data_IF_728633050296
#
_entry.id   IF_728633050296
#
_cell.length_a   1.000
_cell.length_b   1.000
_cell.length_c   1.000
_cell.angle_alpha   90.00
_cell.angle_beta   90.00
_cell.angle_gamma   90.00
#
_symmetry.space_group_name_H-M   'P 1'
#
loop_
_entity.id
_entity.type
_entity.pdbx_description
1 polymer ?
#
# COMPACT_ATOMS: atom_id res chain seq x y z
N UNK A 1 -0.67 17.25 2.03
CA UNK A 1 -0.51 17.88 3.56
C UNK A 1 0.53 16.46 4.24
N UNK A 2 1.42 17.42 5.28
CA UNK A 2 2.37 16.82 5.94
C UNK A 2 1.54 16.10 7.12
N UNK A 3 1.84 15.11 7.60
CA UNK A 3 1.42 14.31 8.75
C UNK A 3 3.08 13.49 9.27
N UNK A 4 3.11 14.05 10.44
CA UNK A 4 4.15 13.32 10.94
C UNK A 4 3.55 12.35 12.67
N UNK A 5 4.21 10.99 12.37
CA UNK A 5 3.89 10.06 13.61
C UNK A 5 5.05 9.61 14.54
N UNK A 6 5.21 10.02 16.00
CA UNK A 6 6.46 9.68 16.70
C UNK A 6 6.53 7.90 16.74
N UNK A 7 6.30 7.04 15.91
CA UNK A 7 6.21 5.69 16.36
C UNK A 7 6.76 4.92 14.69
N UNK A 8 7.06 3.72 15.07
CA UNK A 8 7.24 3.11 13.66
C UNK A 8 5.68 1.91 13.26
N UNK A 9 5.32 2.27 14.46
CA UNK A 9 3.70 1.43 14.47
C UNK A 9 2.85 2.26 15.15
N UNK A 10 1.42 2.25 13.67
CA UNK A 10 0.99 3.05 13.48
C UNK A 10 -0.58 2.13 12.95
N UNK A 11 -1.66 3.12 12.99
CA UNK A 11 -2.94 2.50 12.54
C UNK A 11 -3.08 2.78 10.68
N UNK A 12 -2.93 2.20 9.97
CA UNK A 12 -3.48 2.81 8.78
C UNK A 12 -4.96 2.74 8.88
N UNK A 13 -6.00 3.88 8.21
CA UNK A 13 -7.48 3.66 8.10
C UNK A 13 -7.48 2.52 6.67
N UNK A 14 -8.70 1.93 7.05
CA UNK A 14 -9.12 0.63 6.14
C UNK A 14 -10.29 1.19 5.25
N UNK A 15 -9.45 2.55 4.26
CA UNK A 15 -10.42 3.00 2.93
C UNK A 15 -9.06 3.29 2.38
N UNK A 16 -9.82 3.70 1.03
CA UNK A 16 -8.85 4.00 -0.13
C UNK A 16 -8.65 5.22 0.07
N UNK A 17 -6.66 6.22 0.24
CA UNK A 17 -6.54 6.88 0.46
C UNK A 17 -7.02 8.13 -0.90
N UNK A 18 -7.01 8.16 -2.22
CA UNK A 18 -7.75 8.31 -3.21
C UNK A 18 -9.43 8.60 -2.72
N UNK A 19 -10.04 7.71 -2.96
CA UNK A 19 -11.17 7.78 -3.14
C UNK A 19 -11.94 7.57 -1.99
N UNK A 20 -11.81 7.16 -1.19
CA UNK A 20 -12.70 6.66 0.43
C UNK A 20 -13.14 5.60 0.20
N UNK A 21 -13.09 5.48 -0.96
CA UNK A 21 -13.54 3.39 -1.03
C UNK A 21 -13.19 2.47 -0.04
N UNK A 22 -14.10 1.17 -0.15
CA UNK A 22 -13.45 0.07 0.49
C UNK A 22 -12.33 -0.39 -0.21
N UNK A 23 -11.75 -0.55 0.21
CA UNK A 23 -10.06 -0.87 -0.35
C UNK A 23 -10.14 -2.63 -0.17
N UNK A 24 -9.80 -2.72 -1.69
CA UNK A 24 -9.68 -4.61 -2.18
C UNK A 24 -8.37 -4.59 -2.42
N UNK A 25 -7.33 -4.12 -2.34
CA UNK A 25 -5.58 -4.51 -3.00
C UNK A 25 -5.03 -3.43 -1.74
N UNK A 26 -3.59 -4.05 -1.60
CA UNK A 26 -2.80 -2.75 -1.12
C UNK A 26 -1.88 -2.52 -2.52
N UNK A 27 -1.48 -1.31 -2.14
CA UNK A 27 -0.25 -0.96 -3.29
C UNK A 27 1.03 -0.12 -1.79
N UNK A 28 2.08 -1.08 -2.54
CA UNK A 28 3.51 -0.71 -2.20
C UNK A 28 4.20 0.38 -2.27
N UNK A 29 3.97 1.21 -1.68
CA UNK A 29 4.38 2.80 -1.75
C UNK A 29 6.14 2.65 -0.90
N UNK A 30 7.21 2.90 -1.87
CA UNK A 30 8.43 2.54 -1.92
C UNK A 30 8.86 4.30 -0.89
N UNK A 31 10.24 3.93 -0.38
CA UNK A 31 10.69 4.96 0.44
C UNK A 31 10.66 6.41 -0.52
N UNK A 32 10.25 7.31 -0.37
CA UNK A 32 10.31 8.59 -1.10
C UNK A 32 11.63 9.67 -0.72
N UNK A 33 12.47 9.54 -1.44
CA UNK A 33 13.57 10.27 -0.46
C UNK A 33 13.88 11.61 -0.87
N UNK A 34 13.63 12.38 0.10
CA UNK A 34 13.13 14.25 -0.12
C UNK A 34 15.10 15.01 0.24
N UNK A 35 15.55 15.67 -0.20
CA UNK A 35 16.54 16.00 -0.10
C UNK A 35 16.61 16.80 0.54
N UNK A 36 15.33 17.54 1.45
CA UNK A 36 15.43 18.32 2.39
C UNK A 36 15.65 18.28 3.86
N UNK A 37 15.28 16.16 3.86
CA UNK A 37 14.88 15.41 5.58
C UNK A 37 16.09 14.18 4.90
N UNK A 38 17.10 14.75 6.15
CA UNK A 38 17.81 13.49 6.69
C UNK A 38 17.00 11.97 7.15
N UNK A 39 17.05 10.94 6.05
CA UNK A 39 16.22 9.69 6.61
C UNK A 39 17.49 9.22 7.12
N UNK A 40 16.64 8.98 8.16
CA UNK A 40 17.71 7.58 9.33
C UNK A 40 17.67 6.45 8.78
N UNK A 41 18.28 5.72 8.56
CA UNK A 41 18.43 4.45 7.74
C UNK A 41 17.46 3.57 8.83
N UNK A 42 16.18 4.00 7.27
CA UNK A 42 14.95 2.81 7.60
C UNK A 42 15.06 1.56 7.25
N UNK A 43 14.62 0.49 8.43
CA UNK A 43 14.65 -1.02 7.47
C UNK A 43 13.42 -1.18 6.52
N UNK A 44 12.21 -0.59 6.95
CA UNK A 44 11.29 -0.59 6.01
C UNK A 44 11.39 0.37 4.49
N UNK A 45 11.69 -0.41 3.15
CA UNK A 45 11.66 -0.08 2.24
C UNK A 45 10.66 0.58 0.84
N UNK A 46 9.12 0.06 2.34
CA UNK A 46 7.96 0.37 1.34
C UNK A 46 7.00 -0.13 2.57
N UNK A 47 5.98 0.93 2.41
CA UNK A 47 4.78 0.69 3.24
C UNK A 47 3.54 0.00 2.24
N UNK A 48 2.74 -0.84 2.89
CA UNK A 48 1.60 -1.43 2.41
C UNK A 48 0.55 -0.75 2.36
N UNK A 49 -0.24 0.17 1.73
CA UNK A 49 -1.27 0.81 1.89
C UNK A 49 -2.58 0.06 1.61
N UNK A 50 -3.32 0.29 1.75
CA UNK A 50 -5.06 -0.30 1.41
C UNK A 50 -5.83 0.79 0.14
N UNK A 51 -6.17 0.44 -0.88
CA UNK A 51 -6.27 1.02 -2.07
C UNK A 51 -7.50 0.09 -2.36
N UNK A 52 -8.57 0.66 -3.48
CA UNK A 52 -9.39 0.00 -4.21
C UNK A 52 -8.59 -0.13 -5.14
N UNK A 53 -9.38 -2.06 -6.11
CA UNK A 53 -8.35 -1.66 -7.77
C UNK A 53 -8.62 -0.89 -8.59
N UNK A 54 -9.55 -0.14 -8.76
CA UNK A 54 -9.66 1.07 -9.65
C UNK A 54 -8.55 1.97 -9.70
N UNK A 55 -8.14 2.43 -8.42
CA UNK A 55 -7.50 3.49 -8.12
C UNK A 55 -6.04 2.83 -8.09
N UNK A 56 -5.63 1.42 -7.77
CA UNK A 56 -4.35 1.26 -8.28
C UNK A 56 -4.02 0.69 -9.60
N UNK A 57 -5.05 0.32 -10.50
CA UNK A 57 -5.08 0.33 -12.16
C UNK A 57 -4.78 1.35 -12.10
N UNK A 58 -5.46 2.69 -11.94
CA UNK A 58 -5.44 3.58 -12.39
C UNK A 58 -3.93 4.63 -12.22
N UNK A 59 -3.69 4.09 -11.05
CA UNK A 59 -1.99 4.63 -10.98
C UNK A 59 -0.91 4.12 -11.56
N UNK A 60 -0.99 2.66 -11.65
CA UNK A 60 0.00 1.69 -12.55
C UNK A 60 -0.11 2.53 -13.54
N UNK A 61 -1.31 3.01 -14.24
CA UNK A 61 -1.21 3.92 -15.68
C UNK A 61 -0.82 4.85 -15.90
N UNK A 62 -1.16 5.83 -15.21
CA UNK A 62 -0.04 6.84 -14.73
C UNK A 62 1.54 6.93 -14.61
N UNK A 63 1.84 5.94 -13.93
CA UNK A 63 3.44 5.50 -13.76
C UNK A 63 4.06 4.85 -14.81
N UNK A 64 3.37 3.95 -15.36
CA UNK A 64 3.94 3.87 -16.89
C UNK A 64 3.52 4.50 -17.80
N UNK A 65 3.30 5.53 -18.03
CA UNK A 65 2.97 6.74 -18.73
C UNK A 65 4.67 7.10 -19.18
N UNK A 66 5.16 7.75 -18.47
CA UNK A 66 6.77 7.79 -18.09
C UNK A 66 7.57 6.47 -18.97
N UNK A 67 7.28 5.44 -18.20
CA UNK A 67 7.93 4.16 -19.23
C UNK A 67 8.10 3.94 -20.77
N UNK A 68 6.90 4.25 -20.81
CA UNK A 68 6.51 4.01 -22.69
C UNK A 68 7.32 5.13 -23.14
N UNK A 69 7.31 6.57 -22.90
CA UNK A 69 8.11 7.47 -23.13
C UNK A 69 9.68 7.07 -23.34
N UNK A 70 10.35 6.91 -22.08
CA UNK A 70 11.34 6.28 -21.86
C UNK A 70 11.79 5.48 -23.14
N UNK A 71 10.76 4.04 -23.54
CA UNK A 71 11.19 3.25 -24.41
C UNK A 71 11.41 3.75 -26.06
N UNK A 72 10.41 4.88 -26.42
CA UNK A 72 10.16 5.66 -27.44
C UNK A 72 11.32 6.43 -27.63
N UNK A 73 12.17 6.70 -26.61
CA UNK A 73 13.20 7.90 -26.58
C UNK A 73 14.70 6.88 -26.56
N UNK A 74 14.44 5.79 -26.01
CA UNK A 74 15.55 4.72 -26.25
C UNK A 74 15.52 4.15 -27.37
N UNK A 75 14.55 3.78 -27.84
CA UNK A 75 14.53 3.01 -29.37
C UNK A 75 15.15 4.06 -30.20
N UNK A 76 14.20 5.62 -30.74
CA UNK A 76 15.02 6.40 -31.52
C UNK A 76 16.61 6.53 -31.33
N UNK A 77 16.82 6.60 -30.05
CA UNK A 77 18.33 7.13 -30.01
C UNK A 77 19.19 5.30 -30.73
N UNK A 78 18.73 4.52 -30.49
CA UNK A 78 19.26 3.28 -30.84
C UNK A 78 19.66 3.20 -32.19
N UNK A 79 17.98 3.54 -32.85
CA UNK A 79 18.05 3.56 -34.37
C UNK A 79 18.78 4.73 -35.09
N UNK A 80 19.09 5.94 -34.48
CA UNK A 80 19.78 6.89 -34.71
C UNK A 80 20.89 6.65 -34.52
N UNK A 81 21.84 5.57 -33.98
CA UNK A 81 22.72 5.59 -33.82
C UNK A 81 23.19 4.48 -35.15
N UNK A 82 22.28 3.20 -35.23
CA UNK A 82 22.48 2.46 -36.43
C UNK A 82 22.81 3.47 -37.72
N UNK A 83 21.98 3.87 -37.99
CA UNK A 83 21.61 4.75 -39.13
C UNK A 83 23.05 5.58 -39.18
N UNK A 84 23.19 6.50 -38.42
CA UNK A 84 24.65 7.09 -38.48
C UNK A 84 25.64 6.40 -38.95
N UNK A 85 26.23 4.76 -38.33
CA UNK A 85 26.97 3.82 -38.63
C UNK A 85 26.68 2.96 -40.17
N UNK A 86 25.37 3.18 -40.41
CA UNK A 86 25.12 2.13 -41.54
C UNK A 86 25.36 3.15 -42.79
N UNK A 87 23.86 4.10 -42.50
CA UNK A 87 23.60 4.98 -43.50
C UNK A 87 24.69 6.52 -43.86
N UNK A 88 24.03 7.78 -42.79
CA UNK A 88 24.78 8.72 -43.40
C UNK A 88 24.26 9.55 -41.65
N UNK A 89 25.63 9.78 -40.97
CA UNK A 89 25.14 10.53 -39.51
C UNK A 89 24.49 11.76 -39.83
N UNK A 90 23.84 12.50 -40.67
CA UNK A 90 22.72 13.07 -40.48
C UNK A 90 21.07 12.70 -40.17
N UNK A 91 21.18 11.41 -41.27
CA UNK A 91 20.29 10.79 -40.92
C UNK A 91 19.65 10.21 -39.40
N UNK A 92 20.79 9.93 -38.95
CA UNK A 92 20.91 8.94 -38.19
C UNK A 92 20.53 10.02 -36.48
N UNK A 93 21.22 11.15 -36.93
CA UNK A 93 20.96 12.67 -35.77
C UNK A 93 19.53 13.20 -35.94
N UNK A 94 19.19 12.87 -37.28
CA UNK A 94 17.75 13.24 -37.53
C UNK A 94 16.76 12.11 -36.67
N UNK A 95 16.55 10.69 -36.95
CA UNK A 95 15.95 9.85 -36.30
C UNK A 95 16.10 10.15 -34.28
N UNK A 96 17.31 10.81 -34.30
CA UNK A 96 17.34 11.06 -32.64
C UNK A 96 16.24 12.53 -32.15
N UNK A 97 16.84 12.93 -33.19
CA UNK A 97 15.79 14.58 -32.89
C UNK A 97 13.99 14.08 -32.76
N UNK A 98 13.86 13.57 -33.76
CA UNK A 98 12.53 13.22 -34.04
C UNK A 98 11.98 12.66 -33.02
N UNK A 99 12.76 11.47 -32.02
CA UNK A 99 12.17 10.47 -30.99
C UNK A 99 11.86 11.28 -30.13
N UNK A 100 12.49 12.68 -29.76
CA UNK A 100 12.28 13.30 -28.64
C UNK A 100 10.99 13.97 -28.48
N UNK A 101 10.50 14.88 -29.31
CA UNK A 101 8.93 15.13 -29.32
C UNK A 101 7.89 14.09 -29.64
N UNK A 102 8.19 12.80 -30.34
CA UNK A 102 7.26 11.64 -30.24
C UNK A 102 7.00 11.09 -28.84
N UNK A 103 8.40 11.03 -28.09
CA UNK A 103 8.26 10.72 -26.43
C UNK A 103 7.82 11.41 -25.79
N UNK A 104 7.63 12.68 -25.97
CA UNK A 104 7.21 13.97 -24.87
C UNK A 104 5.36 13.94 -25.70
N UNK A 105 4.96 14.19 -26.58
CA UNK A 105 3.71 14.01 -27.08
C UNK A 105 2.75 12.77 -26.49
N UNK A 106 3.71 11.33 -27.20
CA UNK A 106 3.08 10.29 -26.15
C UNK A 106 3.09 10.29 -24.73
N UNK A 107 3.95 10.66 -23.93
CA UNK A 107 3.85 10.65 -22.32
C UNK A 107 2.57 11.99 -21.98
N UNK A 108 2.59 13.24 -23.07
CA UNK A 108 1.51 13.97 -22.89
C UNK A 108 -0.05 13.46 -22.73
N UNK A 109 -0.13 12.65 -23.77
CA UNK A 109 -1.30 11.41 -24.43
C UNK A 109 -1.52 11.19 -23.47
N UNK A 110 -0.77 10.20 -22.96
CA UNK A 110 -0.94 9.23 -21.51
C UNK A 110 -0.96 9.91 -20.25
N UNK A 111 -0.61 11.01 -20.02
CA UNK A 111 -0.80 11.61 -18.54
C UNK A 111 -2.52 12.05 -19.22
N UNK A 112 -2.87 12.71 -20.34
CA UNK A 112 -4.07 13.72 -19.97
C UNK A 112 -5.07 12.28 -20.07
N UNK A 113 -5.01 11.34 -21.09
CA UNK A 113 -5.70 9.75 -20.53
C UNK A 113 -5.94 9.47 -19.34
N UNK A 114 -4.81 9.68 -18.54
CA UNK A 114 -4.89 9.22 -16.96
C UNK A 114 -5.21 9.83 -16.12
N UNK A 115 -4.95 11.55 -16.66
CA UNK A 115 -6.53 12.80 -15.63
C UNK A 115 -7.23 12.60 -15.98
N UNK A 116 -7.94 12.11 -17.15
CA UNK A 116 -9.43 11.99 -17.74
C UNK A 116 -10.02 11.03 -16.96
N UNK A 117 -9.58 9.85 -16.49
CA UNK A 117 -9.61 8.68 -16.18
C UNK A 117 -9.99 8.85 -14.61
N UNK A 118 -9.70 9.77 -13.95
CA UNK A 118 -10.14 10.06 -12.24
C UNK A 118 -11.50 10.07 -12.10
N UNK A 119 -12.29 9.40 -11.34
CA UNK A 119 -13.21 9.55 -10.97
C UNK A 119 -13.63 10.96 -10.57
N UNK A 120 -14.73 11.64 -10.17
CA UNK A 120 -14.84 13.16 -9.40
C UNK A 120 -14.65 12.60 -7.96
N UNK A 121 -14.20 11.50 -6.79
CA UNK A 121 -14.09 10.91 -6.01
C UNK A 121 -12.54 11.25 -5.73
N UNK A 122 -11.15 11.01 -6.92
CA UNK A 122 -10.01 10.62 -6.62
C UNK A 122 -9.60 11.91 -6.34
N UNK A 123 -8.39 11.84 -5.74
CA UNK A 123 -7.99 12.68 -5.46
C UNK A 123 -7.03 13.47 -6.48
N UNK A 124 -6.43 12.69 -7.26
CA UNK A 124 -5.41 13.27 -8.03
C UNK A 124 -5.00 11.58 -9.08
N UNK A 125 -4.13 11.61 -9.80
CA UNK A 125 -3.94 10.57 -11.05
C UNK A 125 -2.83 10.11 -10.15
N UNK A 126 -1.94 10.45 -9.11
CA UNK A 126 -1.02 9.90 -8.78
C UNK A 126 -1.52 9.09 -7.54
N UNK A 127 0.12 8.69 -6.59
CA UNK A 127 -0.80 7.70 -5.38
C UNK A 127 -0.89 9.44 -4.70
N UNK A 128 -1.87 9.08 -3.41
CA UNK A 128 -2.66 9.80 -2.60
C UNK A 128 -1.76 9.76 -1.03
N UNK A 129 -1.15 8.89 -1.17
CA UNK A 129 0.09 9.28 0.12
C UNK A 129 1.47 8.59 -0.41
N UNK A 130 2.69 9.41 0.22
CA UNK A 130 4.10 9.41 -0.13
C UNK A 130 4.42 8.98 1.34
N UNK A 131 5.46 7.94 1.37
CA UNK A 131 5.95 7.58 2.51
C UNK A 131 7.49 8.48 2.68
N UNK A 132 7.60 9.61 3.34
CA UNK A 132 8.79 10.35 3.41
C UNK A 132 9.76 9.93 4.59
N UNK A 133 10.10 8.15 5.16
CA UNK A 133 10.55 7.48 5.38
C UNK A 133 10.63 7.96 7.38
N UNK A 134 11.40 7.13 7.81
CA UNK A 134 11.87 7.56 9.31
C UNK A 134 12.74 8.47 9.70
N UNK A 135 12.76 9.84 10.59
CA UNK A 135 13.65 10.72 10.29
C UNK A 135 14.16 10.60 12.15
N UNK A 136 14.92 9.83 12.78
CA UNK A 136 15.14 9.82 14.21
C UNK A 136 14.39 8.56 15.17
N UNK A 137 13.10 9.83 14.93
CA UNK A 137 11.86 9.61 16.25
C UNK A 137 10.85 9.72 15.50
N UNK A 138 10.59 10.30 14.04
CA UNK A 138 9.15 10.62 13.95
C UNK A 138 9.06 9.70 11.99
N UNK A 139 8.40 9.03 12.01
CA UNK A 139 7.47 8.56 10.26
C UNK A 139 7.11 9.24 9.72
N UNK A 140 7.25 10.10 8.61
CA UNK A 140 6.69 11.56 7.76
C UNK A 140 5.73 10.66 6.22
N UNK A 141 4.65 11.09 6.52
CA UNK A 141 3.85 11.11 5.13
C UNK A 141 3.49 12.71 4.78
N UNK A 142 2.87 12.37 3.31
CA UNK A 142 2.56 13.20 2.62
C UNK A 142 1.37 12.31 2.06
N UNK A 143 0.01 13.60 2.48
CA UNK A 143 -1.14 12.82 1.92
C UNK A 143 -1.86 13.86 1.25
N UNK A 144 -2.34 13.35 0.02
CA UNK A 144 -2.97 14.17 -1.06
C UNK A 144 -4.71 14.64 -0.51
N UNK A 145 -5.26 13.26 -0.09
CA UNK A 145 -6.82 13.37 0.30
C UNK A 145 -6.67 14.42 1.67
N UNK A 146 -7.38 15.24 1.74
CA UNK A 146 -7.68 15.88 3.27
C UNK A 146 -9.46 14.91 4.14
N UNK A 147 -9.88 14.08 3.56
CA UNK A 147 -10.73 12.95 4.69
C UNK A 147 -9.47 12.35 4.61
N UNK A 148 -8.63 11.49 4.08
CA UNK A 148 -8.31 10.26 4.36
C UNK A 148 -7.05 11.14 5.57
N UNK A 149 -6.40 12.03 5.58
CA UNK A 149 -5.72 13.08 6.56
C UNK A 149 -6.20 12.92 7.83
N UNK A 150 -7.46 13.23 7.79
CA UNK A 150 -8.23 13.63 9.27
C UNK A 150 -8.23 12.14 9.79
N UNK A 151 -8.85 11.46 9.25
CA UNK A 151 -8.91 9.88 9.49
C UNK A 151 -7.53 9.09 10.02
N UNK A 152 -6.49 9.19 9.11
CA UNK A 152 -4.96 9.06 9.32
C UNK A 152 -4.96 9.37 10.27
N UNK A 153 -5.36 10.54 10.85
CA UNK A 153 -4.63 11.49 12.34
C UNK A 153 -5.38 11.25 13.50
N UNK A 154 -6.89 10.98 12.96
CA UNK A 154 -7.94 10.57 14.19
C UNK A 154 -7.53 9.34 14.64
N UNK A 155 -6.43 8.11 13.62
CA UNK A 155 -6.55 6.87 14.85
C UNK A 155 -5.24 6.45 15.28
N UNK A 156 -4.30 8.15 14.97
CA UNK A 156 -3.18 8.16 15.63
C UNK A 156 -3.30 9.05 16.42
N UNK A 157 -3.87 9.16 16.78
CA UNK A 157 -3.88 10.68 17.86
C UNK A 157 -3.18 11.03 19.60
N UNK A 158 -2.23 9.98 19.64
CA UNK A 158 -1.03 9.66 20.95
C UNK A 158 0.22 9.95 20.31
N UNK A 159 -0.09 9.64 18.49
CA UNK A 159 1.69 9.35 18.06
C UNK A 159 1.12 10.45 17.23
N UNK A 160 1.03 11.54 16.85
CA UNK A 160 0.98 13.21 16.30
C UNK A 160 2.37 13.59 16.78
N UNK A 161 3.16 13.87 15.48
CA UNK A 161 3.74 14.84 16.06
C UNK A 161 3.59 16.34 15.38
N UNK A 162 3.78 17.38 16.64
CA UNK A 162 4.15 18.66 16.01
C UNK A 162 2.81 18.56 14.72
N UNK A 163 1.59 18.32 15.36
CA UNK A 163 0.05 18.68 14.56
C UNK A 163 0.27 19.97 13.92
N UNK A 164 0.37 20.41 13.22
CA UNK A 164 0.10 21.59 12.08
C UNK A 164 -0.93 22.46 12.57
N UNK A 165 -1.39 24.00 12.63
CA UNK A 165 -2.63 24.55 12.86
C UNK A 165 -3.69 24.01 11.63
N UNK A 166 -3.15 23.82 10.38
CA UNK A 166 -4.00 23.40 9.28
C UNK A 166 -4.59 22.55 9.78
N UNK A 167 -3.77 20.79 10.34
CA UNK A 167 -4.03 19.56 10.18
C UNK A 167 -4.91 19.47 11.61
N UNK A 168 -4.67 20.30 12.84
CA UNK A 168 -5.76 20.36 13.68
C UNK A 168 -6.98 21.02 13.25
N UNK A 169 -7.04 21.95 12.34
CA UNK A 169 -8.32 22.58 12.29
C UNK A 169 -9.30 21.23 11.74
N UNK A 170 -8.65 20.57 10.28
CA UNK A 170 -8.72 19.71 9.54
C UNK A 170 -9.36 18.50 10.40
N UNK A 171 -8.69 18.24 11.54
CA UNK A 171 -9.13 17.10 12.30
C UNK A 171 -11.01 17.59 12.80
N UNK A 172 -10.89 18.68 13.75
CA UNK A 172 -11.87 19.02 14.45
C UNK A 172 -13.02 19.38 13.12
N UNK A 173 -13.22 19.88 11.69
CA UNK A 173 -13.71 19.98 11.04
C UNK A 173 -14.45 18.97 10.65
N UNK A 174 -13.86 17.56 10.60
CA UNK A 174 -13.52 16.33 10.33
C UNK A 174 -14.78 15.56 11.35
N UNK A 175 -14.41 15.79 12.16
CA UNK A 175 -15.51 15.52 13.51
C UNK A 175 -16.53 16.11 13.46
N UNK A 176 -16.61 17.47 13.61
CA UNK A 176 -18.16 18.44 13.54
C UNK A 176 -18.63 17.33 12.06
N UNK A 177 -18.30 17.34 11.27
CA UNK A 177 -18.74 16.88 9.59
C UNK A 177 -19.35 15.69 10.36
N UNK A 178 -19.08 14.60 10.70
CA UNK A 178 -19.28 13.28 11.75
C UNK A 178 -20.70 13.05 12.00
N UNK A 179 -20.49 13.96 13.40
CA UNK A 179 -21.99 14.59 13.78
C UNK A 179 -22.80 15.08 13.56
N UNK A 180 -22.62 15.93 12.43
CA UNK A 180 -23.65 16.65 11.70
C UNK A 180 -24.27 15.64 10.19
N UNK A 181 -23.87 14.55 9.80
CA UNK A 181 -24.28 13.57 9.08
C UNK A 181 -25.64 13.07 10.03
N UNK A 182 -26.73 13.10 10.43
CA UNK A 182 -27.69 12.71 10.59
C UNK A 182 -27.46 10.81 10.47
N UNK A 183 -27.01 10.64 11.00
CA UNK A 183 -26.92 8.86 10.70
C UNK A 183 -28.46 8.63 10.56
N UNK A 184 -29.32 8.23 8.79
CA UNK A 184 -30.32 8.46 8.96
C UNK A 184 -30.87 7.22 9.54
N UNK A 185 -32.20 7.83 9.94
CA UNK A 185 -32.80 6.73 11.50
C UNK A 185 -33.17 5.75 10.61
N UNK A 186 -33.14 5.41 9.48
CA UNK A 186 -33.39 3.88 8.94
C UNK A 186 -32.74 2.88 9.21
N UNK A 187 -34.05 2.26 9.37
CA UNK A 187 -34.06 1.08 10.67
C UNK A 187 -33.01 0.20 10.09
N UNK A 188 -31.73 0.32 10.95
CA UNK A 188 -30.70 -0.55 10.99
C UNK A 188 -31.24 -2.16 11.60
N UNK A 189 -31.84 -2.56 10.57
CA UNK A 189 -31.96 -4.00 10.47
C UNK A 189 -30.71 -4.78 11.23
N UNK A 190 -29.94 -4.91 12.58
CA UNK A 190 -28.85 -5.54 12.88
C UNK A 190 -29.01 -6.43 12.53
N UNK A 191 -28.28 -6.84 11.01
CA UNK A 191 -27.84 -8.27 10.74
C UNK A 191 -27.65 -9.52 12.34
N UNK A 192 -28.23 -10.84 12.11
CA UNK A 192 -27.57 -11.61 13.27
C UNK A 192 -26.40 -11.07 13.47
N UNK A 193 -25.52 -11.84 14.88
CA UNK A 193 -24.03 -11.57 14.92
C UNK A 193 -23.43 -12.90 13.78
N UNK A 194 -22.85 -12.37 13.45
CA UNK A 194 -21.72 -12.86 12.51
C UNK A 194 -20.71 -14.34 12.92
N UNK A 195 -21.39 -15.54 12.53
CA UNK A 195 -20.97 -16.93 13.34
C UNK A 195 -19.26 -16.77 12.87
N UNK A 196 -18.68 -17.72 13.63
CA UNK A 196 -17.60 -18.05 13.49
C UNK A 196 -17.46 -18.60 11.84
N UNK A 197 -18.10 -19.62 11.32
CA UNK A 197 -17.73 -19.95 9.92
C UNK A 197 -17.71 -18.73 8.61
N UNK A 198 -18.67 -17.70 9.18
CA UNK A 198 -19.00 -16.41 8.67
C UNK A 198 -17.60 -15.67 8.62
N UNK A 199 -16.72 -15.56 9.79
CA UNK A 199 -15.49 -14.70 9.83
C UNK A 199 -14.56 -16.30 9.24
N UNK A 200 -13.99 -17.16 9.17
CA UNK A 200 -13.21 -17.79 8.02
C UNK A 200 -13.30 -17.52 6.97
N UNK A 201 -14.80 -17.74 6.55
CA UNK A 201 -15.50 -17.63 5.16
C UNK A 201 -14.65 -16.64 4.30
N UNK A 202 -15.10 -15.18 4.80
CA UNK A 202 -15.15 -13.97 4.70
C UNK A 202 -13.44 -13.97 4.90
N UNK A 203 -12.74 -14.02 5.63
CA UNK A 203 -10.87 -14.29 5.37
C UNK A 203 -10.54 -15.09 4.62
N UNK A 204 -10.87 -16.10 4.35
CA UNK A 204 -10.81 -16.91 2.92
C UNK A 204 -10.61 -16.48 1.62
N UNK A 205 -11.91 -16.13 1.65
CA UNK A 205 -11.95 -15.41 0.30
C UNK A 205 -11.67 -13.78 0.08
N UNK A 206 -11.61 -13.50 1.27
CA UNK A 206 -10.25 -11.72 1.10
C UNK A 206 -8.99 -12.12 0.55
N UNK A 207 -9.17 -11.18 -0.76
CA UNK A 207 -7.57 -10.90 -1.27
C UNK A 207 -6.86 -10.41 -0.37
N UNK A 208 -5.56 -10.35 -0.13
CA UNK A 208 -4.30 -9.53 0.06
C UNK A 208 -4.05 -9.42 1.84
N UNK A 209 -3.17 -9.33 2.19
CA UNK A 209 -2.12 -9.88 3.22
C UNK A 209 -3.36 -8.62 4.67
N UNK A 210 -3.31 -7.27 4.61
CA UNK A 210 -3.69 -6.08 5.23
C UNK A 210 -5.19 -6.20 4.99
N UNK A 211 -5.68 -6.41 4.09
CA UNK A 211 -7.22 -6.91 4.10
C UNK A 211 -7.74 -7.73 4.74
N UNK A 212 -7.38 -8.64 5.06
CA UNK A 212 -7.01 -10.18 5.50
C UNK A 212 -7.39 -9.96 7.07
N UNK A 213 -6.30 -9.39 7.77
CA UNK A 213 -5.44 -8.83 8.68
C UNK A 213 -7.14 -7.69 9.01
N UNK A 214 -7.41 -6.87 8.45
CA UNK A 214 -8.19 -5.97 9.61
C UNK A 214 -9.27 -6.66 9.12
N UNK A 215 -9.83 -7.63 8.47
CA UNK A 215 -10.58 -8.92 8.84
C UNK A 215 -11.01 -9.31 9.84
N UNK A 216 -9.44 -10.22 9.93
CA UNK A 216 -9.48 -10.31 11.60
C UNK A 216 -9.68 -10.17 12.69
N UNK A 217 -9.18 -8.75 12.74
CA UNK A 217 -8.97 -7.86 13.86
C UNK A 217 -10.96 -7.61 14.03
N UNK A 218 -11.60 -7.16 12.88
CA UNK A 218 -12.93 -6.89 13.11
C UNK A 218 -13.56 -8.17 13.75
N UNK A 219 -13.09 -9.33 13.13
CA UNK A 219 -13.78 -10.95 13.65
C UNK A 219 -13.14 -10.75 15.17
N UNK A 220 -12.26 -10.50 15.35
CA UNK A 220 -11.18 -10.88 17.11
C UNK A 220 -12.51 -9.86 18.02
N UNK A 221 -12.60 -8.37 17.22
CA UNK A 221 -13.54 -7.36 18.50
C UNK A 221 -14.96 -8.06 18.05
N UNK A 222 -15.39 -8.86 17.35
CA UNK A 222 -17.23 -9.55 17.34
C UNK A 222 -17.23 -10.15 17.82
N UNK A 223 -15.96 -11.44 18.16
CA UNK A 223 -16.24 -12.54 19.10
C UNK A 223 -15.90 -12.31 20.41
N UNK A 224 -16.71 -12.89 21.37
CA UNK A 224 -16.58 -12.59 22.54
C UNK A 224 -15.66 -13.96 23.48
N UNK A 225 -16.01 -15.15 22.99
CA UNK A 225 -15.25 -16.47 23.11
C UNK A 225 -13.95 -16.63 22.74
N UNK A 226 -13.26 -17.45 23.78
CA UNK A 226 -12.03 -17.31 23.48
C UNK A 226 -11.66 -18.50 22.35
N UNK A 227 -12.01 -19.26 22.44
CA UNK A 227 -12.47 -20.57 21.45
C UNK A 227 -12.81 -20.23 20.26
N UNK A 228 -13.44 -19.63 20.00
CA UNK A 228 -13.94 -18.90 18.55
C UNK A 228 -12.96 -18.06 18.23
N UNK A 229 -12.31 -17.17 18.85
CA UNK A 229 -11.08 -16.04 18.38
C UNK A 229 -10.37 -17.07 17.95
N UNK A 230 -9.81 -18.19 18.46
CA UNK A 230 -8.32 -19.23 18.67
C UNK A 230 -8.68 -20.27 17.27
N UNK A 231 -10.03 -20.27 16.47
CA UNK A 231 -10.55 -20.51 15.32
C UNK A 231 -10.25 -19.65 14.02
N UNK A 232 -10.70 -18.69 14.13
CA UNK A 232 -10.65 -17.84 13.33
C UNK A 232 -8.96 -16.84 13.27
N UNK A 233 -8.11 -17.10 14.12
CA UNK A 233 -6.74 -16.95 14.78
C UNK A 233 -5.87 -18.05 13.49
N UNK A 234 -6.33 -19.41 13.71
CA UNK A 234 -5.81 -20.45 13.06
C UNK A 234 -5.78 -20.50 11.60
N UNK A 235 -6.82 -20.02 11.14
CA UNK A 235 -7.66 -20.05 9.95
C UNK A 235 -6.80 -19.01 8.83
N UNK A 236 -6.75 -17.91 9.69
CA UNK A 236 -5.94 -16.98 8.78
C UNK A 236 -4.42 -17.06 8.65
N UNK A 237 -4.02 -17.75 10.36
CA UNK A 237 -2.46 -17.84 9.97
C UNK A 237 -2.12 -19.05 9.25
N UNK A 238 -2.88 -19.78 9.24
CA UNK A 238 -2.78 -21.09 7.72
C UNK A 238 -2.48 -20.01 5.93
N UNK A 239 -3.73 -19.31 6.00
CA UNK A 239 -3.70 -18.40 4.60
C UNK A 239 -2.32 -17.63 5.08
N UNK A 240 -1.38 -17.44 5.23
CA UNK A 240 -0.16 -16.33 5.40
C UNK A 240 1.23 -17.17 5.32
N UNK A 241 0.76 -18.10 5.55
CA UNK A 241 2.17 -19.10 5.59
C UNK A 241 1.69 -19.54 4.73
N UNK A 242 0.53 -20.26 3.88
CA UNK A 242 0.59 -21.22 2.70
C UNK A 242 1.04 -20.13 1.41
N UNK A 243 1.22 -18.73 1.56
CA UNK A 243 1.77 -17.53 0.77
C UNK A 243 3.05 -17.57 0.59
N UNK A 244 3.54 -17.74 1.91
CA UNK A 244 4.93 -17.23 2.10
C UNK A 244 5.53 -18.96 1.58
N UNK A 245 5.57 -20.08 2.00
CA UNK A 245 5.59 -21.33 1.36
C UNK A 245 5.83 -21.69 -0.04
N UNK A 246 4.60 -21.39 -0.52
CA UNK A 246 4.28 -21.35 -1.87
C UNK A 246 4.94 -20.39 -2.45
N UNK A 247 5.54 -19.13 -2.19
CA UNK A 247 6.74 -18.30 -3.15
C UNK A 247 8.47 -18.85 -2.30
N UNK A 248 8.67 -19.98 -1.70
CA UNK A 248 9.86 -20.31 -1.74
C UNK A 248 9.80 -21.88 -2.39
N UNK A 249 8.46 -22.68 -2.70
CA UNK A 249 8.32 -23.57 -3.14
C UNK A 249 9.42 -23.95 -4.62
N UNK A 250 10.52 -25.15 -5.05
CA UNK A 250 11.06 -24.72 -6.12
C UNK A 250 12.45 -24.50 -5.80
N UNK A 251 12.97 -23.72 -4.71
CA UNK A 251 14.30 -23.26 -4.50
C UNK A 251 14.91 -24.21 -4.14
N UNK A 252 16.43 -24.10 -3.98
CA UNK A 252 17.43 -24.56 -3.24
C UNK A 252 17.16 -24.29 -1.32
N UNK A 253 17.21 -25.58 -1.21
CA UNK A 253 17.26 -25.71 0.23
C UNK A 253 17.95 -24.47 1.11
N UNK A 254 19.17 -23.84 0.46
CA UNK A 254 20.11 -23.03 1.10
C UNK A 254 19.39 -21.86 0.83
N UNK A 255 18.71 -21.39 -0.33
CA UNK A 255 17.95 -20.27 -0.94
C UNK A 255 16.27 -20.62 0.22
N UNK A 256 15.62 -21.37 0.28
CA UNK A 256 14.81 -21.90 1.37
C UNK A 256 15.08 -21.22 2.42
N UNK A 257 15.90 -21.61 3.16
CA UNK A 257 16.46 -21.11 4.59
C UNK A 257 16.15 -19.52 4.63
N UNK A 258 17.11 -18.95 3.74
CA UNK A 258 17.27 -17.83 3.54
C UNK A 258 15.92 -17.41 3.87
N UNK A 259 15.00 -17.42 3.00
CA UNK A 259 14.11 -16.63 2.16
C UNK A 259 12.94 -17.07 3.65
N UNK A 260 13.17 -17.81 4.63
CA UNK A 260 11.74 -18.16 5.36
C UNK A 260 12.40 -17.83 6.99
N UNK A 261 14.08 -17.07 7.07
CA UNK A 261 14.54 -16.68 7.61
C UNK A 261 14.36 -14.82 7.80
N UNK A 262 14.48 -14.77 6.16
CA UNK A 262 14.06 -13.32 6.13
C UNK A 262 12.52 -12.99 6.74
N UNK A 263 11.28 -14.21 5.81
CA UNK A 263 10.50 -13.86 6.34
C UNK A 263 9.89 -13.64 7.58
N UNK A 264 10.29 -14.64 8.75
CA UNK A 264 10.69 -14.63 9.98
C UNK A 264 10.64 -13.17 10.63
N UNK A 265 11.74 -12.54 10.04
CA UNK A 265 12.38 -11.41 10.49
C UNK A 265 11.39 -10.32 10.19
N UNK A 266 11.00 -10.26 8.93
CA UNK A 266 9.91 -9.63 8.39
C UNK A 266 8.85 -9.45 9.35
N UNK A 267 8.29 -10.46 9.53
CA UNK A 267 6.72 -10.63 10.45
C UNK A 267 7.31 -10.35 11.73
N UNK A 268 8.43 -10.39 12.54
CA UNK A 268 8.39 -9.83 13.72
C UNK A 268 8.82 -8.23 13.89
N UNK A 269 8.89 -7.94 12.52
CA UNK A 269 8.83 -6.30 12.96
C UNK A 269 7.97 -5.81 12.29
N UNK A 270 6.96 -6.78 11.56
CA UNK A 270 4.97 -6.57 10.93
C UNK A 270 4.01 -5.91 12.37
N UNK A 271 3.40 -4.80 12.19
CA UNK A 271 2.61 -4.63 13.21
C UNK A 271 0.99 -5.36 12.48
N UNK A 272 1.27 -6.59 12.81
CA UNK A 272 0.26 -7.76 12.94
C UNK A 272 -0.77 -7.92 14.74
N UNK A 273 -1.70 -8.25 14.89
CA UNK A 273 -2.49 -8.60 16.05
C UNK A 273 -1.55 -10.02 16.37
N UNK A 274 -0.83 -9.39 17.85
CA UNK A 274 -0.12 -10.43 18.40
C UNK A 274 -0.41 -11.78 18.55
N UNK A 275 -1.81 -12.15 18.57
CA UNK A 275 -2.08 -13.59 19.19
C UNK A 275 -1.63 -14.48 17.41
N UNK A 276 -1.90 -13.29 15.82
CA UNK A 276 -1.69 -13.58 14.39
C UNK A 276 -0.01 -14.12 14.69
N UNK A 277 0.53 -12.98 15.28
CA UNK A 277 2.33 -13.30 14.99
C UNK A 277 2.52 -14.14 15.72
N UNK A 278 2.54 -14.20 16.88
CA UNK A 278 2.68 -15.81 17.63
C UNK A 278 2.40 -16.98 16.78
N UNK A 279 1.31 -17.35 16.23
CA UNK A 279 0.95 -18.69 15.54
C UNK A 279 1.44 -18.81 14.27
N UNK A 280 1.44 -16.88 13.66
CA UNK A 280 2.59 -17.66 12.36
C UNK A 280 4.17 -17.55 12.23
N UNK A 281 4.49 -16.94 13.81
CA UNK A 281 5.85 -17.15 14.27
C UNK A 281 6.13 -18.74 14.47
N UNK A 282 5.00 -19.40 15.52
CA UNK A 282 5.49 -20.86 15.57
C UNK A 282 5.53 -21.43 14.25
N UNK A 283 4.84 -21.61 13.36
CA UNK A 283 4.64 -22.45 12.76
C UNK A 283 5.72 -22.05 11.50
N UNK A 284 6.16 -21.05 11.19
CA UNK A 284 7.09 -20.91 10.14
C UNK A 284 8.35 -21.17 10.91
N UNK A 285 8.77 -21.09 12.15
CA UNK A 285 9.91 -21.61 12.72
C UNK A 285 9.88 -22.98 12.79
N UNK A 286 8.90 -23.86 12.75
CA UNK A 286 8.95 -25.40 12.74
C UNK A 286 9.00 -25.53 11.14
N UNK A 287 8.72 -25.23 10.44
CA UNK A 287 8.73 -25.27 8.86
C UNK A 287 10.76 -25.19 8.52
N UNK A 288 10.92 -23.79 9.62
CA UNK A 288 12.97 -23.82 9.56
C UNK A 288 13.60 -24.78 10.15
N UNK A 289 13.35 -25.40 11.11
CA UNK A 289 13.65 -26.38 11.51
C UNK A 289 13.67 -27.85 11.22
N UNK A 290 12.59 -27.90 10.03
CA UNK A 290 12.25 -28.96 9.27
C UNK A 290 13.31 -29.12 7.88
N UNK A 291 13.54 -27.83 7.76
CA UNK A 291 14.69 -27.87 6.53
C UNK A 291 16.06 -27.96 6.41
N UNK A 292 16.35 -27.82 7.70
CA UNK A 292 17.42 -28.41 8.35
C UNK A 292 18.10 -29.43 9.07
#
# INVERSE_FOLDING_TARGET
>A
MLVEVTSRRFAIPHECPCCGAIPETELAIPLTATPERTIAADTARSLLVPYCHRCVAHIAKWETAGVASAGIMLAGLVGGIVLALTVHVAVGVGVAVVAAPLAWLSRQHRRTKAKQSCGESCVGPGRAVTYLGWSGTTSAFELESHAYTARFAEANPSLLANPSAPLKKLIEGHRIARLAVPTPAASVVVPPPATVQDWVTRIEATSGTVARRALLQRGLDALDDMGQRQLVIVAASKLEISEILTSIEGLTVTLQQQRLQRAIDDIRADNMPEALQAAVLYELNAHLRAIR
#
